data_IF_069122281690
#
_entry.id   IF_069122281690
#
_cell.length_a   1.000
_cell.length_b   1.000
_cell.length_c   1.000
_cell.angle_alpha   90.00
_cell.angle_beta   90.00
_cell.angle_gamma   90.00
#
_symmetry.space_group_name_H-M   'P 1'
#
loop_
_entity.id
_entity.type
_entity.pdbx_description
1 polymer ?
#
# COMPACT_ATOMS: atom_id res chain seq x y z
N UNK A 1 -42.37 -3.84 5.12
CA UNK A 1 -41.65 -2.11 4.62
C UNK A 1 -40.28 -2.78 4.51
N UNK A 2 -39.73 -2.34 3.72
CA UNK A 2 -37.80 -2.72 3.34
C UNK A 2 -37.25 -1.27 4.08
N UNK A 3 -36.86 -1.63 5.35
CA UNK A 3 -35.94 -0.65 5.44
C UNK A 3 -34.67 -0.34 4.67
N UNK A 4 -34.85 0.65 3.89
CA UNK A 4 -32.97 1.54 3.02
C UNK A 4 -32.80 1.36 3.67
N UNK A 5 -31.26 0.51 4.45
CA UNK A 5 -29.88 0.42 5.14
C UNK A 5 -29.40 1.95 4.16
N UNK A 6 -29.50 2.93 5.43
CA UNK A 6 -29.20 4.70 4.64
C UNK A 6 -27.80 4.31 5.08
N UNK A 7 -26.42 4.61 4.05
CA UNK A 7 -25.53 4.62 4.58
C UNK A 7 -25.32 5.36 5.36
N UNK A 8 -23.73 5.56 6.10
CA UNK A 8 -23.17 6.40 7.08
C UNK A 8 -23.37 8.09 6.98
N UNK A 9 -23.31 9.24 7.71
CA UNK A 9 -23.72 10.60 6.47
C UNK A 9 -22.07 10.90 6.21
N UNK A 10 -22.19 11.93 5.59
CA UNK A 10 -20.70 12.06 4.77
C UNK A 10 -21.38 13.16 3.89
N UNK A 11 -20.59 14.08 3.45
CA UNK A 11 -19.82 15.58 2.92
C UNK A 11 -21.13 15.32 1.54
N UNK A 12 -22.17 16.44 2.07
CA UNK A 12 -23.27 16.50 0.50
C UNK A 12 -22.34 17.36 -0.41
N UNK A 13 -21.28 17.14 -1.47
CA UNK A 13 -20.59 17.73 -1.81
C UNK A 13 -20.21 16.82 -3.20
N UNK A 14 -20.44 17.60 -4.53
CA UNK A 14 -20.07 16.66 -5.51
C UNK A 14 -19.00 15.82 -5.79
N UNK A 15 -19.20 14.43 -6.24
CA UNK A 15 -18.23 13.89 -6.43
C UNK A 15 -17.08 14.51 -7.15
N UNK A 16 -16.72 15.00 -7.71
CA UNK A 16 -16.03 15.78 -8.99
C UNK A 16 -15.44 16.51 -7.28
N UNK A 17 -15.34 17.36 -6.73
CA UNK A 17 -15.49 17.93 -5.60
C UNK A 17 -14.88 17.41 -4.61
N UNK A 18 -14.91 16.40 -3.97
CA UNK A 18 -14.88 15.19 -3.21
C UNK A 18 -13.52 14.87 -3.59
N UNK A 19 -13.90 14.44 -4.79
CA UNK A 19 -12.25 13.91 -5.83
C UNK A 19 -11.00 14.93 -5.47
N UNK A 20 -11.41 16.17 -6.18
CA UNK A 20 -10.24 17.11 -6.13
C UNK A 20 -10.12 17.75 -4.75
N UNK A 21 -10.68 17.55 -3.75
CA UNK A 21 -10.28 17.49 -2.04
C UNK A 21 -9.43 16.28 -2.17
N UNK A 22 -9.65 14.92 -2.43
CA UNK A 22 -9.20 14.35 -1.84
C UNK A 22 -7.52 13.91 -2.82
N UNK A 23 -7.70 14.44 -4.02
CA UNK A 23 -6.32 14.57 -4.68
C UNK A 23 -5.35 15.74 -4.27
N UNK A 24 -6.27 16.72 -3.52
CA UNK A 24 -5.41 17.67 -3.32
C UNK A 24 -4.79 17.64 -1.77
N UNK A 25 -5.00 17.01 -0.53
CA UNK A 25 -4.95 16.55 0.62
C UNK A 25 -5.85 15.61 1.35
N UNK A 26 -5.49 14.16 1.00
CA UNK A 26 -6.27 13.03 1.15
C UNK A 26 -6.17 13.04 2.88
N UNK A 27 -5.01 12.88 3.58
CA UNK A 27 -5.27 13.36 4.91
C UNK A 27 -5.61 14.47 5.70
N UNK A 28 -5.82 15.36 4.85
CA UNK A 28 -6.55 16.62 5.76
C UNK A 28 -8.31 16.72 5.44
N UNK A 29 -8.37 16.32 4.17
CA UNK A 29 -10.13 16.13 3.75
C UNK A 29 -10.32 14.90 4.80
N UNK A 30 -9.45 13.74 4.75
CA UNK A 30 -10.05 12.43 5.66
C UNK A 30 -10.37 13.07 7.25
N UNK A 31 -9.10 13.62 7.82
CA UNK A 31 -9.37 14.69 9.02
C UNK A 31 -10.51 15.22 9.52
N UNK A 32 -10.59 15.93 8.15
CA UNK A 32 -11.84 16.98 8.22
C UNK A 32 -13.25 16.73 8.08
N UNK A 33 -13.62 15.54 7.49
CA UNK A 33 -14.68 14.42 7.77
C UNK A 33 -14.80 13.76 8.71
N UNK A 34 -13.78 13.23 9.49
CA UNK A 34 -13.86 12.25 10.91
C UNK A 34 -14.38 13.73 11.99
N UNK A 35 -13.81 14.71 12.02
CA UNK A 35 -14.29 15.53 12.87
C UNK A 35 -15.39 16.11 12.38
N UNK A 36 -16.22 15.77 11.60
CA UNK A 36 -17.25 16.15 11.66
C UNK A 36 -18.60 15.66 11.30
N UNK A 37 -18.00 14.16 10.95
CA UNK A 37 -19.35 12.87 10.44
C UNK A 37 -18.66 11.89 11.53
N UNK A 38 -17.98 12.09 12.34
CA UNK A 38 -17.34 11.00 13.74
C UNK A 38 -16.73 10.04 12.76
N UNK A 39 -16.49 8.54 13.34
CA UNK A 39 -15.29 7.44 13.01
C UNK A 39 -15.66 7.09 11.47
N UNK A 40 -17.28 7.08 11.48
CA UNK A 40 -17.56 6.11 10.41
C UNK A 40 -18.72 6.97 9.38
N UNK A 41 -17.61 7.02 8.10
CA UNK A 41 -18.60 8.54 7.40
C UNK A 41 -18.33 7.64 5.44
N UNK A 42 -19.29 8.40 4.99
CA UNK A 42 -19.43 8.19 3.14
C UNK A 42 -18.68 9.23 2.65
N UNK A 43 -18.05 8.43 1.71
CA UNK A 43 -17.44 9.58 0.64
C UNK A 43 -17.95 8.90 -0.67
N UNK A 44 -17.62 10.01 -1.65
CA UNK A 44 -17.98 9.77 -2.75
C UNK A 44 -16.64 10.33 -3.73
N UNK A 45 -15.93 9.48 -4.51
CA UNK A 45 -15.05 9.40 -5.35
C UNK A 45 -14.99 9.06 -6.61
N UNK A 46 -14.95 9.70 -7.83
CA UNK A 46 -14.96 8.99 -9.06
C UNK A 46 -14.18 8.13 -9.13
N UNK A 47 -13.05 7.88 -8.90
CA UNK A 47 -12.15 6.51 -9.14
C UNK A 47 -12.34 5.69 -8.21
N UNK A 48 -12.84 5.47 -7.37
CA UNK A 48 -13.21 4.54 -6.79
C UNK A 48 -14.42 4.33 -5.85
N UNK A 49 -15.31 4.81 -6.65
CA UNK A 49 -17.01 4.83 -6.43
C UNK A 49 -17.65 5.37 -4.74
N UNK A 50 -18.29 4.50 -4.45
CA UNK A 50 -18.98 5.09 -2.98
C UNK A 50 -18.28 4.11 -1.63
N UNK A 51 -17.21 5.33 -0.85
CA UNK A 51 -16.78 4.65 -0.55
C UNK A 51 -17.40 4.79 1.10
N UNK A 52 -17.73 3.59 2.40
CA UNK A 52 -17.69 4.34 3.65
C UNK A 52 -16.32 3.98 4.80
N UNK A 53 -15.57 4.91 4.92
CA UNK A 53 -14.60 5.04 5.69
C UNK A 53 -14.54 5.04 7.25
N UNK A 54 -13.76 4.23 7.77
CA UNK A 54 -13.12 3.87 9.09
C UNK A 54 -12.42 4.03 9.34
N UNK A 55 -12.56 4.87 10.80
CA UNK A 55 -11.35 5.12 11.56
C UNK A 55 -11.56 4.53 12.92
N UNK A 56 -12.41 4.02 13.33
CA UNK A 56 -12.03 2.96 14.75
C UNK A 56 -11.63 2.18 14.90
N UNK A 57 -10.75 1.68 15.66
CA UNK A 57 -9.79 0.21 15.51
C UNK A 57 -10.54 -0.80 15.59
N UNK A 58 -11.87 -0.98 16.57
CA UNK A 58 -12.61 -1.77 16.23
C UNK A 58 -13.60 -2.15 15.23
N UNK A 59 -13.87 -1.52 14.30
CA UNK A 59 -14.71 -1.34 13.19
C UNK A 59 -13.45 -2.09 12.30
N UNK A 60 -12.41 -1.53 12.24
CA UNK A 60 -11.25 -2.02 10.94
C UNK A 60 -10.88 -3.21 11.83
N UNK A 61 -10.98 -3.67 12.62
CA UNK A 61 -10.77 -4.97 13.46
C UNK A 61 -11.58 -6.02 13.04
N UNK A 62 -12.91 -5.36 12.75
CA UNK A 62 -13.99 -6.21 12.54
C UNK A 62 -14.23 -6.73 10.83
N UNK A 63 -13.90 -5.82 10.18
CA UNK A 63 -13.60 -5.66 8.54
C UNK A 63 -12.45 -6.40 8.43
N UNK A 64 -11.24 -6.67 8.99
CA UNK A 64 -9.84 -7.30 8.76
C UNK A 64 -9.98 -8.59 9.50
N UNK A 65 -10.46 -8.91 9.94
CA UNK A 65 -11.00 -10.21 10.64
C UNK A 65 -12.76 -11.16 10.51
N UNK A 66 -13.31 -10.04 9.60
CA UNK A 66 -14.68 -11.11 8.89
C UNK A 66 -14.14 -11.85 7.66
N UNK A 67 -15.26 -12.40 7.39
CA UNK A 67 -15.57 -13.62 6.04
C UNK A 67 -14.44 -12.62 4.51
N UNK A 68 -13.66 -13.23 4.68
CA UNK A 68 -12.86 -12.56 2.65
C UNK A 68 -14.13 -13.08 1.38
N UNK A 69 -15.24 -13.63 1.84
CA UNK A 69 -16.29 -13.84 0.66
C UNK A 69 -17.15 -12.62 0.93
N UNK A 70 -16.81 -11.89 2.08
CA UNK A 70 -18.10 -10.56 1.99
C UNK A 70 -17.37 -9.61 1.69
N UNK A 71 -15.86 -9.23 2.40
CA UNK A 71 -14.60 -8.08 2.63
C UNK A 71 -13.60 -8.86 1.41
N UNK A 72 -13.99 -8.68 -0.34
CA UNK A 72 -13.52 -8.61 -1.04
C UNK A 72 -12.26 -7.42 -1.14
N UNK A 73 -11.17 -7.87 -1.27
CA UNK A 73 -10.05 -6.75 -1.26
C UNK A 73 -9.43 -6.37 -2.58
N UNK A 74 -9.45 -7.69 -3.40
CA UNK A 74 -9.23 -7.47 -4.90
C UNK A 74 -10.35 -6.52 -5.91
N UNK A 75 -11.86 -6.48 -5.21
CA UNK A 75 -12.34 -5.81 -6.35
C UNK A 75 -12.00 -4.02 -5.94
N UNK A 76 -11.68 -3.69 -4.54
CA UNK A 76 -10.80 -2.34 -4.16
C UNK A 76 -9.78 -1.98 -4.78
N UNK A 77 -8.52 -2.99 -5.05
CA UNK A 77 -7.73 -2.67 -5.70
C UNK A 77 -7.33 -2.99 -7.27
N UNK A 78 -8.61 -2.82 -8.25
CA UNK A 78 -8.76 -3.03 -9.00
C UNK A 78 -8.41 -1.72 -10.32
N UNK A 79 -8.23 -0.85 -9.10
CA UNK A 79 -7.37 0.22 -10.28
C UNK A 79 -6.29 0.58 -10.37
N UNK A 80 -5.36 -0.72 -9.71
CA UNK A 80 -4.23 -0.72 -9.66
C UNK A 80 -3.94 -2.15 -10.51
N UNK A 81 -4.81 -2.53 -11.22
CA UNK A 81 -4.63 -3.95 -12.25
C UNK A 81 -3.77 -3.23 -13.52
N UNK A 82 -3.80 -2.25 -14.07
CA UNK A 82 -2.85 -1.93 -15.22
C UNK A 82 -1.44 -1.94 -14.87
N UNK A 83 -1.06 -1.87 -13.30
CA UNK A 83 0.13 -1.98 -13.07
C UNK A 83 0.69 -2.72 -13.01
N UNK A 84 0.02 -3.45 -12.22
CA UNK A 84 0.51 -4.74 -11.48
C UNK A 84 0.29 -6.38 -12.28
N UNK A 85 -0.53 -5.55 -13.26
CA UNK A 85 -1.18 -7.41 -14.08
C UNK A 85 -2.30 -7.72 -13.25
N UNK A 86 -3.63 -8.46 -14.09
CA UNK A 86 -4.45 -9.42 -13.63
C UNK A 86 -4.56 -10.14 -12.21
N UNK A 87 -3.32 -10.65 -12.52
CA UNK A 87 -3.32 -12.06 -11.78
C UNK A 87 -2.25 -11.66 -10.26
N UNK A 88 -1.91 -10.50 -10.23
CA UNK A 88 -1.28 -9.93 -9.06
C UNK A 88 -1.79 -9.94 -7.78
N UNK A 89 -0.90 -10.45 -6.69
CA UNK A 89 -1.40 -10.90 -5.06
C UNK A 89 -2.60 -9.83 -4.70
N UNK A 90 -1.89 -8.62 -5.49
CA UNK A 90 -2.78 -7.54 -4.57
C UNK A 90 -4.02 -7.40 -5.10
N UNK A 91 -4.78 -7.79 -6.18
CA UNK A 91 -5.91 -8.13 -6.99
C UNK A 91 -6.76 -9.18 -7.60
N UNK A 92 -6.21 -10.41 -6.60
CA UNK A 92 -6.60 -11.64 -6.47
C UNK A 92 -7.73 -11.68 -5.34
N UNK A 93 -8.57 -12.18 -4.64
CA UNK A 93 -9.23 -12.11 -3.63
C UNK A 93 -9.44 -14.21 -3.59
N UNK A 94 -9.75 -14.10 -2.74
CA UNK A 94 -10.49 -15.51 -1.56
C UNK A 94 -9.31 -16.61 -1.91
N UNK A 95 -9.40 -18.05 -2.80
CA UNK A 95 -8.63 -19.01 -2.35
C UNK A 95 -7.52 -19.03 -3.45
N UNK A 96 -7.72 -18.51 -4.36
CA UNK A 96 -6.48 -17.96 -5.83
C UNK A 96 -5.77 -17.21 -4.77
N UNK A 97 -6.41 -15.88 -3.95
CA UNK A 97 -5.06 -15.01 -3.05
C UNK A 97 -4.42 -15.79 -2.13
N UNK A 98 -5.27 -16.86 -1.55
CA UNK A 98 -4.37 -17.49 -0.62
C UNK A 98 -3.54 -18.41 -0.79
N UNK A 99 -3.62 -19.04 -2.12
CA UNK A 99 -3.07 -19.63 -2.84
C UNK A 99 -1.18 -19.17 -3.50
N UNK A 100 -1.67 -18.21 -4.18
CA UNK A 100 -0.91 -17.31 -4.31
C UNK A 100 0.36 -16.64 -3.28
N UNK A 101 -0.63 -15.90 -2.49
CA UNK A 101 0.40 -15.64 -0.97
C UNK A 101 0.99 -17.07 -0.59
N UNK A 102 0.35 -17.94 -0.28
CA UNK A 102 1.68 -19.11 0.24
C UNK A 102 2.37 -19.46 -0.41
N UNK A 103 2.81 -19.20 -2.00
CA UNK A 103 3.44 -19.65 -2.64
C UNK A 103 4.60 -18.49 -3.08
N UNK A 104 4.02 -17.17 -2.54
CA UNK A 104 4.85 -16.29 -2.26
C UNK A 104 5.79 -15.69 -1.24
N UNK A 105 5.07 -16.09 0.27
CA UNK A 105 5.16 -16.20 1.60
C UNK A 105 6.87 -16.56 2.08
N UNK A 106 7.18 -18.08 1.41
CA UNK A 106 8.78 -18.58 2.26
C UNK A 106 9.96 -17.56 1.97
N UNK A 107 9.87 -16.88 1.03
CA UNK A 107 11.24 -15.97 1.06
C UNK A 107 11.16 -14.83 2.63
N UNK A 108 10.04 -14.38 2.75
CA UNK A 108 9.79 -13.42 3.56
C UNK A 108 9.48 -14.12 5.16
N UNK A 109 9.58 -15.41 5.34
CA UNK A 109 9.75 -15.83 6.73
C UNK A 109 10.64 -15.69 7.77
N UNK A 110 10.68 -15.91 8.93
CA UNK A 110 11.39 -15.09 9.57
C UNK A 110 13.04 -15.56 9.23
N UNK A 111 13.28 -16.80 9.39
CA UNK A 111 14.55 -17.28 8.86
C UNK A 111 14.99 -17.01 7.60
N UNK A 112 14.35 -17.09 6.54
CA UNK A 112 14.70 -16.28 5.19
C UNK A 112 14.89 -14.98 5.06
N UNK A 113 14.15 -14.43 6.24
CA UNK A 113 14.87 -13.03 6.42
C UNK A 113 15.81 -12.30 7.07
N UNK A 114 16.17 -13.50 8.16
CA UNK A 114 17.31 -13.76 9.14
C UNK A 114 18.66 -13.88 8.01
N UNK A 115 18.49 -14.79 7.35
CA UNK A 115 20.05 -15.38 6.38
C UNK A 115 20.22 -13.77 5.73
N UNK A 116 19.26 -13.34 5.37
CA UNK A 116 19.08 -12.16 4.17
C UNK A 116 19.82 -10.68 5.04
N UNK A 117 19.21 -10.44 6.40
CA UNK A 117 19.65 -8.83 7.16
C UNK A 117 21.49 -8.87 6.91
N UNK A 118 22.18 -9.72 7.06
CA UNK A 118 24.00 -9.03 6.24
C UNK A 118 23.87 -8.82 5.06
N UNK A 119 23.28 -9.27 3.88
CA UNK A 119 23.40 -8.20 2.68
C UNK A 119 22.78 -7.10 3.13
N UNK A 120 21.73 -6.85 3.50
CA UNK A 120 20.63 -5.91 4.02
C UNK A 120 21.74 -4.84 4.23
N UNK A 121 22.41 -5.02 5.63
CA UNK A 121 23.31 -4.23 6.46
C UNK A 121 24.51 -4.10 5.53
N UNK A 122 24.67 -4.59 4.84
CA UNK A 122 26.06 -4.00 3.77
C UNK A 122 25.38 -3.25 2.64
N UNK A 123 24.36 -3.13 2.17
CA UNK A 123 24.07 -2.44 0.89
C UNK A 123 23.58 -0.88 1.93
N UNK A 124 23.31 -1.12 2.80
CA UNK A 124 23.01 0.27 3.67
C UNK A 124 24.17 1.09 4.42
N UNK A 125 24.87 0.03 4.89
CA UNK A 125 26.81 0.58 5.24
C UNK A 125 27.32 0.94 3.95
N UNK A 126 27.29 0.32 3.08
CA UNK A 126 28.08 1.02 1.89
C UNK A 126 27.10 2.43 0.83
N UNK A 127 26.00 2.68 0.86
CA UNK A 127 25.16 3.99 0.65
C UNK A 127 25.29 4.57 1.75
N UNK A 128 25.31 4.40 2.84
CA UNK A 128 25.68 5.79 4.17
C UNK A 128 26.80 6.38 4.14
N UNK A 129 28.30 5.10 3.64
CA UNK A 129 29.55 5.68 3.41
C UNK A 129 29.47 7.01 2.39
N UNK A 130 28.72 7.05 1.53
CA UNK A 130 28.68 8.13 0.29
C UNK A 130 27.87 9.47 1.03
N UNK A 131 27.44 9.24 2.03
CA UNK A 131 26.45 10.40 2.78
C UNK A 131 27.29 11.91 2.86
N UNK A 132 26.90 12.99 2.82
CA UNK A 132 27.17 14.09 3.10
C UNK A 132 27.73 14.36 4.26
N UNK A 133 28.43 14.88 4.71
CA UNK A 133 28.78 15.10 6.68
C UNK A 133 28.58 16.27 7.05
N UNK A 134 27.80 16.98 8.03
CA UNK A 134 28.23 18.26 8.23
C UNK A 134 27.32 19.24 7.35
N UNK A 135 26.46 18.84 6.38
CA UNK A 135 25.59 19.83 5.76
C UNK A 135 24.32 18.75 5.35
N UNK A 136 23.46 19.62 5.55
CA UNK A 136 21.73 19.11 5.02
C UNK A 136 21.90 18.73 3.79
N UNK A 137 20.97 17.31 3.58
CA UNK A 137 20.96 16.65 1.93
C UNK A 137 19.32 15.74 2.37
N UNK A 138 18.89 15.98 1.14
CA UNK A 138 17.44 15.21 0.53
C UNK A 138 17.93 13.28 1.20
N UNK A 139 17.17 12.82 2.37
CA UNK A 139 17.51 11.58 2.80
C UNK A 139 16.23 10.55 1.96
N UNK A 140 15.38 11.07 1.22
CA UNK A 140 14.48 10.24 0.87
C UNK A 140 14.95 9.26 -0.26
N UNK A 141 15.46 10.51 -1.24
CA UNK A 141 16.50 9.73 -1.99
C UNK A 141 17.39 8.88 -2.28
N UNK A 142 18.31 8.85 -0.79
CA UNK A 142 19.01 7.99 -0.33
C UNK A 142 18.73 6.34 0.38
N UNK A 143 17.49 6.66 1.08
CA UNK A 143 16.72 5.60 1.66
C UNK A 143 16.00 4.57 0.27
N UNK A 144 15.62 5.28 -0.61
CA UNK A 144 15.15 5.00 -1.91
C UNK A 144 15.95 4.35 -2.80
N UNK A 145 17.40 4.40 -2.70
CA UNK A 145 18.37 3.48 -3.52
C UNK A 145 18.75 2.49 -2.19
N UNK A 146 18.94 2.43 -1.05
CA UNK A 146 19.05 1.54 -0.22
C UNK A 146 18.22 0.34 -0.35
N UNK A 147 16.99 0.80 -0.53
CA UNK A 147 15.69 0.47 -0.87
C UNK A 147 15.79 -0.63 -1.71
N UNK A 148 16.38 -0.28 -3.15
CA UNK A 148 16.23 -0.90 -4.95
C UNK A 148 17.19 -1.48 -4.19
N UNK A 149 18.86 -1.25 -4.00
CA UNK A 149 19.56 -2.42 -3.83
C UNK A 149 19.50 -3.25 -2.90
N UNK A 150 18.85 -3.32 -1.84
CA UNK A 150 18.45 -4.79 -1.23
C UNK A 150 17.42 -5.39 -2.12
N UNK A 151 16.47 -5.08 -2.47
CA UNK A 151 15.67 -5.76 -3.75
C UNK A 151 15.97 -6.21 -4.61
N UNK A 152 17.26 -5.75 -5.41
CA UNK A 152 18.01 -6.14 -6.51
C UNK A 152 18.96 -7.65 -6.16
N UNK A 153 19.66 -7.39 -4.53
CA UNK A 153 20.20 -8.32 -3.62
C UNK A 153 19.97 -9.79 -3.68
N UNK A 154 18.58 -9.45 -3.09
CA UNK A 154 17.83 -9.85 -1.83
C UNK A 154 16.84 -11.16 -2.58
N UNK A 155 16.04 -10.34 -3.44
CA UNK A 155 15.01 -10.98 -4.54
C UNK A 155 15.24 -11.12 -5.72
N UNK A 156 16.01 -10.20 -6.29
CA UNK A 156 15.98 -10.63 -7.57
C UNK A 156 17.54 -11.40 -8.20
N UNK A 157 18.37 -11.51 -6.68
CA UNK A 157 19.66 -11.95 -7.16
C UNK A 157 20.87 -11.24 -7.80
N UNK A 158 20.58 -9.99 -8.44
CA UNK A 158 21.03 -9.42 -9.16
C UNK A 158 22.45 -8.57 -8.56
N UNK A 159 23.61 -8.36 -8.56
CA UNK A 159 24.24 -7.86 -7.87
C UNK A 159 24.25 -6.71 -8.86
N UNK A 160 24.97 -5.52 -8.09
CA UNK A 160 24.75 -3.97 -9.45
C UNK A 160 25.64 -3.89 -10.57
N UNK A 161 26.79 -5.20 -10.33
CA UNK A 161 27.67 -5.07 -11.60
C UNK A 161 26.78 -5.55 -12.94
N UNK A 162 25.59 -6.35 -12.78
CA UNK A 162 25.33 -6.60 -14.02
C UNK A 162 23.83 -6.02 -14.63
N UNK A 163 23.85 -5.26 -14.08
CA UNK A 163 22.45 -3.74 -14.73
C UNK A 163 23.71 -2.71 -15.42
N UNK A 164 24.84 -2.68 -15.47
CA UNK A 164 25.56 -1.40 -15.62
C UNK A 164 26.23 -2.16 -17.26
N UNK A 165 25.84 -3.33 -17.84
CA UNK A 165 26.57 -3.71 -18.84
C UNK A 165 25.28 -3.81 -19.97
N UNK A 166 24.29 -3.39 -20.05
CA UNK A 166 22.98 -3.50 -20.65
C UNK A 166 22.74 -2.18 -21.44
N UNK A 167 23.78 -1.13 -21.26
CA UNK A 167 23.67 0.17 -21.87
C UNK A 167 24.61 0.39 -22.37
N UNK A 168 25.55 -0.02 -22.44
CA UNK A 168 27.02 0.07 -23.66
C UNK A 168 26.94 0.10 -25.13
#
# INVERSE_FOLDING_TARGET
MSRRKALPPGPPLPRSVQTALVMRSWPGYITACQRRYGPIFTLRIATMGTIVYLTDPADIKTVFAGDPAVYHAGEANAMLAGLLGETSVLLIDDEVHRDRRRLMMPPFQRDAVARRAPAMAEAAVANIATWPVGVDFPVAPRMAQITLEVILRTVIGASPWAVRYSLA
#
